data_IF_824018535825
#
_entry.id   IF_824018535825
#
_cell.length_a   1.000
_cell.length_b   1.000
_cell.length_c   1.000
_cell.angle_alpha   90.00
_cell.angle_beta   90.00
_cell.angle_gamma   90.00
#
_symmetry.space_group_name_H-M   'P 1'
#
loop_
_entity.id
_entity.type
_entity.pdbx_description
1 polymer ?
#
# COMPACT_ATOMS: atom_id res chain seq x y z
N UNK A 1 -2.22 11.42 0.58
CA UNK A 1 -2.36 10.50 1.62
C UNK A 1 -3.53 9.82 1.05
N UNK A 2 -3.33 8.10 0.90
CA UNK A 2 -4.50 7.36 0.63
C UNK A 2 -5.18 6.44 1.31
N UNK A 3 -6.49 6.39 1.99
CA UNK A 3 -6.95 5.48 2.70
C UNK A 3 -6.82 3.86 1.85
N UNK A 4 -6.72 3.02 3.11
CA UNK A 4 -6.48 1.60 2.91
C UNK A 4 -7.53 1.13 0.94
N UNK A 5 -9.00 1.71 1.19
CA UNK A 5 -10.18 1.55 0.17
C UNK A 5 -9.38 2.07 -1.12
N UNK A 6 -8.91 3.27 -1.28
CA UNK A 6 -8.37 3.94 -2.23
C UNK A 6 -7.07 3.08 -2.81
N UNK A 7 -6.34 2.59 -2.08
CA UNK A 7 -5.20 1.69 -2.13
C UNK A 7 -5.39 0.75 -3.27
N UNK A 8 -6.45 0.02 -2.60
CA UNK A 8 -7.19 -1.65 -3.35
C UNK A 8 -7.60 -1.10 -4.60
N UNK A 9 -8.17 -0.09 -4.55
CA UNK A 9 -8.63 0.19 -5.59
C UNK A 9 -7.58 0.27 -7.32
N UNK A 10 -6.84 1.35 -6.58
CA UNK A 10 -5.36 1.67 -7.16
C UNK A 10 -4.43 0.19 -7.72
N UNK A 11 -4.23 -0.55 -6.43
CA UNK A 11 -3.90 -2.05 -6.95
C UNK A 11 -4.00 -3.29 -7.24
N UNK A 12 -5.95 -2.77 -7.67
CA UNK A 12 -7.07 -3.93 -7.99
C UNK A 12 -6.56 -5.27 -7.18
N UNK A 13 -6.31 -4.91 -6.12
CA UNK A 13 -6.09 -6.05 -4.61
C UNK A 13 -7.08 -6.24 -3.69
N UNK A 14 -7.17 -7.14 -3.60
CA UNK A 14 -8.14 -7.34 -2.23
C UNK A 14 -7.60 -6.72 -0.77
N UNK A 15 -8.55 -6.46 -0.11
CA UNK A 15 -8.11 -5.50 1.26
C UNK A 15 -7.37 -6.12 2.57
N UNK A 16 -7.54 -7.50 2.04
CA UNK A 16 -6.87 -8.84 2.51
C UNK A 16 -4.44 -8.70 2.65
N UNK A 17 -4.73 -8.68 1.21
CA UNK A 17 -3.07 -8.79 0.16
C UNK A 17 -3.10 -6.87 0.61
N UNK A 18 -3.65 -6.61 0.73
CA UNK A 18 -3.19 -4.59 0.98
C UNK A 18 -2.75 -5.12 2.52
N UNK A 19 -3.45 -5.57 4.04
CA UNK A 19 -3.01 -5.30 4.79
C UNK A 19 -2.00 -6.20 4.89
N UNK A 20 -1.84 -7.46 4.01
CA UNK A 20 -0.78 -8.36 4.04
C UNK A 20 0.72 -7.73 3.88
N UNK A 21 0.85 -7.21 2.35
CA UNK A 21 1.78 -5.96 1.79
C UNK A 21 1.95 -5.12 3.17
N UNK A 22 1.34 -4.49 4.04
CA UNK A 22 1.41 -3.77 5.03
C UNK A 22 2.55 -4.14 6.18
N UNK A 23 1.92 -5.51 6.67
CA UNK A 23 2.82 -6.36 7.33
C UNK A 23 4.32 -6.95 6.84
N UNK A 24 4.37 -7.50 5.95
CA UNK A 24 5.66 -7.67 5.38
C UNK A 24 6.52 -6.62 5.15
N UNK A 25 5.69 -5.59 5.02
CA UNK A 25 6.80 -4.15 4.89
C UNK A 25 7.18 -3.73 3.36
N UNK A 26 6.20 -4.51 2.60
CA UNK A 26 6.26 -4.51 1.18
C UNK A 26 5.65 -2.99 1.18
N UNK A 27 4.82 -2.78 1.51
CA UNK A 27 3.78 -1.36 1.65
C UNK A 27 3.82 -0.77 2.46
N UNK A 28 4.82 0.23 2.48
CA UNK A 28 5.29 1.71 3.26
C UNK A 28 3.97 2.12 3.79
N UNK A 29 3.55 2.69 5.43
CA UNK A 29 2.31 3.22 5.72
C UNK A 29 2.27 3.54 6.89
N UNK A 30 1.36 4.46 7.19
CA UNK A 30 1.25 5.18 8.47
C UNK A 30 0.28 5.08 9.01
N UNK A 31 0.15 5.25 10.54
CA UNK A 31 -1.27 5.05 11.48
C UNK A 31 -1.36 5.79 12.11
N UNK A 32 -2.80 6.55 12.02
CA UNK A 32 -3.01 7.59 12.30
C UNK A 32 -4.77 7.74 13.39
N UNK A 33 -4.19 7.42 14.67
CA UNK A 33 -5.51 7.31 15.06
C UNK A 33 -5.59 5.50 15.03
N UNK A 34 -7.21 5.82 14.66
CA UNK A 34 -7.72 3.55 14.48
C UNK A 34 -7.13 3.66 13.03
N UNK A 35 -7.28 4.44 11.74
CA UNK A 35 -7.00 4.05 10.85
C UNK A 35 -5.29 4.28 10.06
N UNK A 36 -5.56 3.36 9.03
CA UNK A 36 -4.01 3.53 8.60
C UNK A 36 -4.23 4.10 6.89
N UNK A 37 -3.14 4.76 6.33
CA UNK A 37 -2.70 5.41 5.58
C UNK A 37 -1.51 4.98 4.65
N UNK A 38 -1.87 5.34 3.81
CA UNK A 38 -0.62 5.07 2.73
C UNK A 38 0.08 6.21 1.88
N UNK A 39 1.55 6.79 1.39
CA UNK A 39 1.51 8.02 0.72
C UNK A 39 1.39 7.68 -0.33
N UNK A 40 1.68 8.73 -1.44
CA UNK A 40 1.97 8.52 -2.80
C UNK A 40 3.13 8.25 -2.93
N UNK A 41 4.32 8.69 -2.47
CA UNK A 41 5.42 8.24 -2.76
C UNK A 41 5.68 6.42 -1.94
N UNK A 42 4.97 5.71 -1.05
CA UNK A 42 5.08 4.53 -0.63
C UNK A 42 4.38 3.81 -1.46
N UNK A 43 3.33 4.09 -2.38
CA UNK A 43 2.72 3.39 -3.49
C UNK A 43 2.98 3.40 -4.52
N UNK A 44 4.11 4.33 -5.38
CA UNK A 44 4.75 4.33 -6.68
C UNK A 44 6.02 3.52 -5.95
N UNK A 45 6.71 4.02 -4.89
CA UNK A 45 7.90 2.87 -4.79
C UNK A 45 7.82 1.49 -4.82
N UNK A 46 6.48 0.97 -4.33
CA UNK A 46 5.64 -0.32 -4.47
C UNK A 46 5.85 -0.97 -5.64
N UNK A 47 4.93 0.33 -6.72
CA UNK A 47 4.53 -0.39 -8.23
C UNK A 47 6.17 -0.24 -9.00
N UNK A 48 7.43 0.93 -8.56
CA UNK A 48 8.55 0.45 -9.24
C UNK A 48 9.06 -0.77 -8.80
N UNK A 49 9.01 -1.18 -7.52
CA UNK A 49 10.02 -2.05 -6.91
C UNK A 49 9.33 -3.48 -7.36
N UNK A 50 7.62 -3.56 -8.14
CA UNK A 50 7.32 -4.81 -8.84
C UNK A 50 7.59 -4.60 -10.30
N UNK A 51 8.35 -3.27 -10.86
CA UNK A 51 8.38 -3.47 -12.24
C UNK A 51 9.96 -3.89 -12.67
N UNK A 52 10.82 -3.18 -11.39
CA UNK A 52 11.96 -3.67 -11.54
C UNK A 52 12.18 -5.37 -10.88
N UNK A 53 11.44 -5.86 -10.60
CA UNK A 53 11.41 -7.31 -10.40
C UNK A 53 10.70 -8.52 -10.82
N UNK A 54 10.83 -7.84 -12.19
CA UNK A 54 9.66 -8.26 -13.25
C UNK A 54 10.75 -8.95 -14.44
#
# INVERSE_FOLDING_TARGET
>A
MHAIPAVQVRLSVGRAKVFELIKSGELRSVKIGKSRRVSESALREYVEGLEASA
#
